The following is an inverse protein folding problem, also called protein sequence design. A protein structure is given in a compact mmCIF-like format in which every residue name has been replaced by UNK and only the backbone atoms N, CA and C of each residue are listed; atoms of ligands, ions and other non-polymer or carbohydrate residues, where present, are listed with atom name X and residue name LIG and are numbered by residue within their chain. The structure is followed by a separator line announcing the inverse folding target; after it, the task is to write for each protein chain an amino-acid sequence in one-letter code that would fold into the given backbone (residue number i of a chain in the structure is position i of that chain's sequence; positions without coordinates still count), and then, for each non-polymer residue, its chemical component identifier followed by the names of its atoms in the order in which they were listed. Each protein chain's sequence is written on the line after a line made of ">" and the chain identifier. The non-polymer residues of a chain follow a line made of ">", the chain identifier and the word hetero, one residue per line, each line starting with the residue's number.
data_IF_321757107061
#
_entry.id   IF_321757107061
#
_cell.length_a   1.000
_cell.length_b   1.000
_cell.length_c   1.000
_cell.angle_alpha   90.00
_cell.angle_beta   90.00
_cell.angle_gamma   90.00
#
_symmetry.space_group_name_H-M   'P 1'
#
loop_
_entity.id
_entity.type
_entity.pdbx_description
1 polymer ?
#
# COMPACT_ATOMS: atom_id res chain seq x y z
N UNK A 1 -55.20 -49.54 22.05
CA UNK A 1 -54.67 -49.66 21.08
C UNK A 1 -54.27 -48.22 21.41
N UNK A 2 -53.25 -47.95 21.86
CA UNK A 2 -52.47 -46.30 22.08
C UNK A 2 -51.64 -46.62 21.15
N UNK A 3 -51.93 -45.26 20.18
CA UNK A 3 -51.03 -45.06 19.41
C UNK A 3 -49.58 -44.22 20.01
N UNK A 4 -48.85 -44.89 19.88
CA UNK A 4 -47.44 -44.31 19.99
C UNK A 4 -46.68 -43.94 18.66
N UNK A 5 -46.57 -42.25 18.65
CA UNK A 5 -45.69 -41.34 17.69
C UNK A 5 -46.13 -39.78 18.18
N UNK A 6 -45.20 -39.03 18.57
CA UNK A 6 -44.73 -37.90 18.11
C UNK A 6 -43.06 -37.69 18.43
N UNK A 7 -42.30 -38.53 17.95
CA UNK A 7 -40.70 -38.57 18.81
C UNK A 7 -40.31 -37.82 17.38
N UNK A 8 -40.52 -37.92 16.00
CA UNK A 8 -39.65 -37.46 14.54
C UNK A 8 -39.64 -36.31 14.87
N UNK A 9 -40.81 -35.78 14.75
CA UNK A 9 -41.35 -34.59 14.64
C UNK A 9 -40.52 -32.87 14.87
N UNK A 10 -40.56 -33.35 16.20
CA UNK A 10 -39.60 -32.52 17.64
C UNK A 10 -38.25 -32.89 16.48
N UNK A 11 -37.60 -33.70 16.30
CA UNK A 11 -36.71 -33.84 15.55
C UNK A 11 -36.50 -33.55 14.62
N UNK A 12 -37.12 -33.42 13.57
CA UNK A 12 -37.30 -32.67 12.45
C UNK A 12 -36.78 -31.01 12.56
N UNK A 13 -38.01 -30.65 12.96
CA UNK A 13 -38.23 -29.41 13.44
C UNK A 13 -37.17 -28.69 14.33
N UNK A 14 -36.22 -29.28 15.36
CA UNK A 14 -35.15 -28.72 15.66
C UNK A 14 -34.24 -28.71 14.71
N UNK A 15 -33.73 -29.67 13.82
CA UNK A 15 -32.04 -29.51 12.64
C UNK A 15 -32.64 -28.81 11.80
N UNK A 16 -34.40 -28.55 11.31
CA UNK A 16 -34.75 -27.61 10.12
C UNK A 16 -34.81 -26.33 10.37
N UNK A 17 -35.15 -25.60 12.53
CA UNK A 17 -34.35 -24.31 12.66
C UNK A 17 -33.21 -24.31 12.76
N UNK A 18 -32.14 -24.85 13.18
CA UNK A 18 -30.74 -25.47 13.67
C UNK A 18 -30.19 -24.82 11.96
N UNK A 19 -30.90 -25.79 10.99
CA UNK A 19 -30.15 -25.55 9.52
C UNK A 19 -30.84 -23.92 8.83
N UNK A 20 -31.87 -23.63 9.37
CA UNK A 20 -32.65 -21.65 8.92
C UNK A 20 -31.45 -20.78 9.51
N UNK A 21 -31.46 -21.39 11.05
CA UNK A 21 -29.95 -20.34 11.97
C UNK A 21 -28.68 -20.27 11.31
N UNK A 22 -28.35 -21.42 10.98
CA UNK A 22 -27.15 -21.36 10.62
C UNK A 22 -26.83 -20.75 8.31
N UNK A 23 -28.29 -20.80 8.57
CA UNK A 23 -28.15 -20.06 6.76
C UNK A 23 -28.37 -18.58 6.90
N UNK A 24 -29.18 -18.06 7.83
CA UNK A 24 -29.27 -16.52 8.32
C UNK A 24 -27.87 -15.96 9.09
N UNK A 25 -27.24 -16.70 10.06
CA UNK A 25 -26.61 -16.33 10.75
C UNK A 25 -25.17 -15.69 10.59
N UNK A 26 -25.16 -16.81 9.79
CA UNK A 26 -23.50 -17.42 8.88
C UNK A 26 -23.44 -15.80 7.95
N UNK A 27 -24.75 -15.92 6.64
CA UNK A 27 -24.19 -14.41 6.15
C UNK A 27 -24.31 -13.12 6.65
N UNK A 28 -25.36 -13.00 7.42
CA UNK A 28 -25.30 -11.84 7.99
C UNK A 28 -23.76 -11.35 9.14
N UNK A 29 -23.45 -12.70 9.71
CA UNK A 29 -21.77 -12.58 10.34
C UNK A 29 -21.01 -12.49 9.29
N UNK A 30 -21.06 -13.16 8.36
CA UNK A 30 -20.06 -12.32 7.03
C UNK A 30 -20.33 -11.56 6.27
N UNK A 31 -21.65 -10.56 6.32
CA UNK A 31 -21.63 -9.42 6.10
C UNK A 31 -21.10 -8.24 6.96
N UNK A 32 -21.35 -8.80 7.94
CA UNK A 32 -20.98 -7.21 9.16
C UNK A 32 -19.22 -7.28 9.04
N UNK A 33 -18.87 -8.49 9.52
CA UNK A 33 -17.49 -8.89 9.26
C UNK A 33 -17.01 -8.30 7.99
N UNK A 34 -17.66 -8.45 6.71
CA UNK A 34 -17.11 -8.04 5.48
C UNK A 34 -17.04 -6.46 5.60
N UNK A 35 -18.09 -5.66 6.03
CA UNK A 35 -17.91 -4.29 6.44
C UNK A 35 -17.11 -3.50 7.54
N UNK A 36 -17.05 -4.55 8.43
CA UNK A 36 -16.63 -3.85 9.86
C UNK A 36 -14.65 -3.72 9.20
N UNK A 37 -14.30 -5.23 8.72
CA UNK A 37 -13.15 -5.59 8.33
C UNK A 37 -12.52 -5.15 7.09
N UNK A 38 -13.32 -4.66 6.63
CA UNK A 38 -13.48 -3.90 5.07
C UNK A 38 -11.75 -3.38 5.01
N UNK A 39 -10.91 -3.89 4.47
CA UNK A 39 -9.37 -3.46 4.43
C UNK A 39 -9.25 -1.92 4.38
N UNK A 40 -8.23 -1.10 4.89
CA UNK A 40 -8.00 -0.14 4.94
C UNK A 40 -7.51 0.55 3.55
N UNK A 41 -8.02 1.45 3.14
CA UNK A 41 -7.73 2.45 1.60
C UNK A 41 -6.35 2.71 1.84
N UNK A 42 -5.28 2.68 1.32
CA UNK A 42 -4.21 3.68 1.07
C UNK A 42 -4.82 5.18 0.96
N UNK A 43 -5.52 5.57 1.93
CA UNK A 43 -5.62 6.95 1.97
C UNK A 43 -4.58 7.67 2.71
N UNK A 44 -4.34 8.81 2.30
CA UNK A 44 -3.85 10.19 2.96
C UNK A 44 -4.22 11.26 1.80
N UNK A 45 -4.26 12.40 2.67
CA UNK A 45 -4.90 13.83 1.93
C UNK A 45 -3.63 15.02 3.39
N UNK A 46 -3.77 15.55 2.15
CA UNK A 46 -2.83 17.10 2.63
C UNK A 46 -3.22 18.35 2.35
N UNK A 47 -4.04 19.20 3.18
CA UNK A 47 -4.23 20.67 2.65
C UNK A 47 -3.46 21.47 2.75
N UNK A 48 -1.92 21.07 2.79
CA UNK A 48 -1.26 22.35 2.78
C UNK A 48 -0.89 23.33 1.34
N UNK A 49 -1.45 24.37 1.83
CA UNK A 49 -1.38 25.41 0.70
C UNK A 49 -0.32 26.00 1.11
N UNK A 50 0.98 26.09 0.20
CA UNK A 50 2.34 26.49 0.66
C UNK A 50 2.49 27.22 -0.94
N UNK A 51 2.81 28.88 -0.29
CA UNK A 51 2.67 30.24 -1.71
C UNK A 51 4.07 29.74 -2.52
N UNK A 52 4.66 28.73 -2.48
CA UNK A 52 6.39 28.33 -3.32
C UNK A 52 6.21 26.89 -4.68
N UNK A 53 6.87 27.60 -5.76
CA UNK A 53 6.48 26.87 -6.56
C UNK A 53 6.55 25.20 -6.28
N UNK A 54 5.54 24.75 -6.64
CA UNK A 54 5.40 23.03 -6.29
C UNK A 54 4.92 22.14 -7.43
N UNK A 55 5.00 21.36 -7.36
CA UNK A 55 4.30 20.17 -8.06
C UNK A 55 3.71 18.85 -7.16
N UNK A 56 2.10 18.96 -7.26
CA UNK A 56 1.36 18.01 -6.17
C UNK A 56 1.13 16.51 -7.06
N UNK A 57 1.66 15.53 -6.50
CA UNK A 57 1.05 14.57 -6.87
C UNK A 57 0.27 13.67 -6.42
N UNK A 58 -0.46 12.88 -7.12
CA UNK A 58 -1.25 11.78 -6.53
C UNK A 58 -0.58 10.61 -6.81
N UNK A 59 -0.73 9.39 -5.53
CA UNK A 59 -0.43 8.25 -5.58
C UNK A 59 -1.37 7.34 -5.42
N UNK A 60 -1.68 6.28 -6.77
CA UNK A 60 -2.99 5.69 -6.72
C UNK A 60 -1.86 4.12 -6.25
N UNK A 61 -2.38 3.13 -5.73
CA UNK A 61 -2.30 2.23 -5.49
C UNK A 61 -2.58 0.66 -6.13
N UNK A 62 -1.96 0.49 -7.40
CA UNK A 62 -2.54 -0.24 -8.53
C UNK A 62 -2.32 -1.87 -7.84
N UNK A 63 -1.42 -2.24 -7.33
CA UNK A 63 -1.72 -3.76 -7.09
C UNK A 63 -0.45 -4.07 -6.23
N UNK A 64 -0.41 -4.56 -5.15
CA UNK A 64 0.65 -5.54 -4.23
C UNK A 64 1.04 -7.03 -4.36
N UNK A 65 2.04 -7.23 -5.26
CA UNK A 65 2.62 -9.09 -5.26
C UNK A 65 3.71 -9.30 -4.00
N UNK A 66 3.03 -9.54 -2.87
CA UNK A 66 4.05 -9.74 -2.21
C UNK A 66 5.08 -11.30 -2.38
N UNK A 67 4.72 -11.98 -3.77
CA UNK A 67 5.25 -13.04 -4.22
C UNK A 67 6.85 -12.30 -4.67
N UNK A 68 5.69 -11.37 -5.58
CA UNK A 68 7.46 -10.72 -6.59
C UNK A 68 7.96 -9.80 -5.70
N UNK A 69 7.65 -9.03 -4.05
CA UNK A 69 7.90 -8.10 -3.54
C UNK A 69 7.91 -6.71 -4.26
N UNK A 70 6.77 -6.74 -4.99
CA UNK A 70 6.63 -5.21 -5.39
C UNK A 70 5.28 -4.72 -5.12
N UNK A 71 5.23 -3.29 -5.12
CA UNK A 71 3.74 -2.70 -5.17
C UNK A 71 3.92 -1.61 -6.23
N UNK A 72 3.01 -1.84 -7.06
CA UNK A 72 2.46 -0.94 -8.25
C UNK A 72 1.82 0.29 -7.95
N UNK A 73 2.31 1.34 -8.14
CA UNK A 73 1.82 2.79 -7.76
C UNK A 73 1.64 3.52 -9.25
N UNK A 74 0.15 4.02 -9.79
CA UNK A 74 0.62 5.34 -10.69
C UNK A 74 0.13 6.37 -9.84
N UNK A 75 0.93 7.38 -10.63
CA UNK A 75 1.16 8.30 -9.98
C UNK A 75 0.52 9.45 -11.53
N UNK A 76 0.13 10.70 -10.62
CA UNK A 76 -0.78 11.59 -11.57
C UNK A 76 -0.43 13.20 -10.95
N UNK A 77 -0.36 14.06 -11.55
CA UNK A 77 -0.02 15.48 -11.43
C UNK A 77 -1.80 15.86 -11.26
N UNK A 78 -1.79 16.70 -9.84
CA UNK A 78 -2.99 16.98 -9.54
C UNK A 78 -3.22 18.71 -9.69
N UNK A 79 -1.83 18.92 -9.32
CA UNK A 79 -1.50 20.88 -9.42
C UNK A 79 -0.13 21.32 -10.05
N UNK A 80 -0.34 22.32 -10.05
CA UNK A 80 1.54 22.65 -10.33
C UNK A 80 1.43 24.07 -10.10
N UNK A 81 2.02 24.76 -9.74
CA UNK A 81 1.98 26.39 -9.15
C UNK A 81 2.36 27.30 -10.22
N UNK A 82 3.43 26.32 -11.31
CA UNK A 82 3.69 27.11 -12.86
C UNK A 82 2.48 27.53 -13.05
N UNK A 83 1.42 27.48 -13.12
CA UNK A 83 0.34 27.80 -13.61
C UNK A 83 0.31 29.41 -14.09
N UNK A 84 0.51 29.95 -13.46
CA UNK A 84 0.50 32.01 -13.62
C UNK A 84 1.51 31.69 -15.54
N UNK A 85 0.87 32.73 -16.15
CA UNK A 85 1.00 32.76 -17.61
C UNK A 85 2.34 33.95 -17.60
N UNK A 86 2.61 33.97 -16.59
CA UNK A 86 3.90 35.51 -16.87
C UNK A 86 5.45 34.38 -16.01
N UNK A 87 5.06 32.96 -15.59
CA UNK A 87 6.07 32.42 -14.82
C UNK A 87 7.10 31.39 -16.22
N UNK A 88 7.93 31.86 -16.14
CA UNK A 88 8.96 30.90 -17.09
C UNK A 88 9.61 29.27 -16.43
N UNK A 89 8.56 28.91 -16.38
CA UNK A 89 7.87 27.33 -16.17
C UNK A 89 8.28 26.41 -17.53
N UNK A 90 9.84 25.94 -17.46
CA UNK A 90 10.38 25.04 -17.78
C UNK A 90 9.80 23.67 -17.72
N UNK A 91 10.63 22.75 -18.61
CA UNK A 91 10.16 21.07 -18.42
C UNK A 91 10.99 21.00 -16.90
N UNK A 92 9.81 20.20 -15.83
CA UNK A 92 10.01 19.40 -15.30
C UNK A 92 10.58 18.15 -15.09
N UNK A 93 11.68 17.37 -14.57
CA UNK A 93 12.00 16.26 -14.77
C UNK A 93 12.25 15.64 -13.24
N UNK A 94 10.93 14.45 -13.33
CA UNK A 94 10.34 14.14 -12.05
C UNK A 94 11.11 12.72 -11.75
N UNK A 95 12.32 12.46 -10.68
CA UNK A 95 13.26 11.35 -10.49
C UNK A 95 12.47 10.78 -9.14
N UNK A 96 12.06 9.47 -9.64
CA UNK A 96 12.23 8.64 -8.34
C UNK A 96 13.95 7.52 -8.13
N UNK A 97 13.98 7.55 -6.71
CA UNK A 97 15.01 6.83 -6.21
C UNK A 97 14.88 5.19 -7.07
N UNK A 98 15.79 5.50 -8.22
CA UNK A 98 15.82 3.83 -8.56
C UNK A 98 16.72 2.41 -7.70
N UNK A 99 17.04 3.23 -6.47
CA UNK A 99 17.78 2.05 -5.65
C UNK A 99 16.54 1.54 -4.57
N UNK A 100 15.03 1.45 -5.22
CA UNK A 100 14.20 1.56 -4.00
C UNK A 100 13.40 0.70 -5.26
N UNK A 101 13.37 1.27 -6.58
CA UNK A 101 12.23 0.58 -7.93
C UNK A 101 13.03 -0.21 -8.44
N UNK A 102 11.94 -2.09 -8.50
CA UNK A 102 12.27 -3.19 -8.87
C UNK A 102 14.15 -3.26 -9.21
N UNK A 103 14.36 -4.15 -8.69
CA UNK A 103 15.54 -4.17 -9.30
C UNK A 103 15.29 -4.73 -10.48
N UNK A 104 15.51 -4.12 -11.82
CA UNK A 104 14.92 -4.79 -13.02
C UNK A 104 15.86 -5.54 -13.50
N UNK A 105 15.57 -6.76 -14.27
CA UNK A 105 16.10 -7.57 -15.03
C UNK A 105 17.72 -6.78 -16.04
N UNK A 106 16.92 -5.49 -15.85
CA UNK A 106 18.22 -4.83 -16.82
C UNK A 106 19.51 -4.83 -15.80
N UNK A 107 19.50 -5.11 -14.87
CA UNK A 107 20.94 -5.18 -13.85
C UNK A 107 21.51 -6.40 -14.41
N UNK A 108 20.91 -7.28 -14.89
CA UNK A 108 21.25 -8.89 -14.89
C UNK A 108 21.71 -8.64 -16.45
N UNK A 109 21.51 -7.85 -16.97
CA UNK A 109 22.21 -7.71 -18.77
C UNK A 109 23.04 -6.31 -18.93
N UNK A 110 22.88 -5.22 -17.67
CA UNK A 110 24.10 -4.23 -17.84
C UNK A 110 25.54 -4.41 -16.75
N UNK A 111 26.70 -4.17 -17.74
CA UNK A 111 27.71 -4.60 -17.43
C UNK A 111 28.64 -3.51 -16.22
N UNK A 112 27.46 -2.64 -16.20
CA UNK A 112 27.83 -1.08 -15.23
C UNK A 112 27.26 -1.95 -13.49
N UNK A 113 28.97 -1.65 -12.18
CA UNK A 113 28.36 -2.35 -10.85
C UNK A 113 26.86 -1.29 -10.78
N UNK A 114 26.61 -2.00 -9.58
CA UNK A 114 25.40 -1.02 -9.01
C UNK A 114 26.02 0.26 -8.07
N UNK A 115 25.44 1.21 -8.36
CA UNK A 115 25.79 2.74 -7.46
C UNK A 115 24.66 3.31 -6.94
N UNK A 116 24.93 3.70 -5.96
CA UNK A 116 24.35 4.53 -5.11
C UNK A 116 23.94 6.41 -5.52
N UNK A 117 24.29 6.42 -6.95
CA UNK A 117 24.46 8.18 -7.12
C UNK A 117 22.97 8.69 -7.41
N UNK A 118 22.82 9.76 -7.33
CA UNK A 118 21.28 10.35 -7.97
C UNK A 118 20.94 9.72 -9.11
N UNK A 119 20.38 9.42 -9.81
CA UNK A 119 19.83 9.20 -11.19
C UNK A 119 20.13 10.31 -11.88
N UNK A 120 20.51 10.28 -12.57
CA UNK A 120 20.87 10.59 -13.90
C UNK A 120 19.65 11.40 -15.10
N UNK A 121 19.02 9.80 -14.97
CA UNK A 121 17.42 9.60 -15.73
C UNK A 121 16.52 10.11 -15.76
N UNK A 122 15.61 11.00 -15.55
CA UNK A 122 14.29 11.50 -15.21
C UNK A 122 13.76 9.60 -15.05
N UNK A 123 12.75 9.96 -14.47
CA UNK A 123 11.33 8.69 -14.06
C UNK A 123 10.45 9.00 -14.99
N UNK A 124 9.99 10.71 -14.73
CA UNK A 124 8.94 10.43 -15.66
C UNK A 124 9.12 12.60 -15.88
N UNK A 125 8.80 12.69 -17.09
CA UNK A 125 9.43 14.22 -17.75
C UNK A 125 7.84 14.89 -17.66
N UNK A 126 7.60 16.04 -16.79
CA UNK A 126 6.47 16.89 -17.05
C UNK A 126 7.15 18.28 -18.25
N UNK A 127 6.02 18.25 -19.13
CA UNK A 127 6.13 18.87 -20.08
C UNK A 127 5.06 19.92 -20.09
N UNK A 128 5.00 21.05 -18.38
CA UNK A 128 4.01 22.24 -18.25
C UNK A 128 3.75 22.68 -19.73
N UNK A 129 4.34 23.02 -21.05
CA UNK A 129 3.97 23.84 -22.05
C UNK A 129 3.10 23.04 -22.61
N UNK A 130 3.13 21.77 -22.35
CA UNK A 130 2.16 20.57 -23.39
C UNK A 130 0.95 20.87 -22.87
N UNK A 131 0.96 20.52 -21.68
CA UNK A 131 -0.66 20.16 -20.77
C UNK A 131 -1.71 21.99 -21.43
N UNK A 132 -1.29 22.86 -21.54
CA UNK A 132 -1.99 24.85 -21.39
C UNK A 132 -1.72 24.93 -22.93
N UNK A 133 -0.87 24.00 -24.16
CA UNK A 133 -1.05 24.42 -25.23
C UNK A 133 -1.19 23.33 -26.57
N UNK A 134 -1.26 21.89 -25.84
CA UNK A 134 -2.03 21.21 -26.56
C UNK A 134 -2.92 20.51 -26.39
N UNK A 135 -4.04 20.45 -27.20
CA UNK A 135 -5.27 20.32 -26.82
C UNK A 135 -5.16 18.27 -27.41
N UNK A 136 -4.26 18.35 -27.54
CA UNK A 136 -3.78 16.25 -27.91
C UNK A 136 -2.57 16.07 -27.11
N UNK A 137 -2.03 15.98 -26.27
CA UNK A 137 -1.10 16.41 -25.05
C UNK A 137 -1.72 14.30 -24.65
N UNK A 138 -1.15 13.71 -24.35
CA UNK A 138 -1.10 12.27 -23.26
C UNK A 138 -1.36 12.54 -21.45
N UNK A 139 -2.41 12.38 -20.71
CA UNK A 139 -2.52 12.81 -19.98
C UNK A 139 -1.07 12.50 -19.00
N UNK A 140 -0.84 12.61 -17.36
CA UNK A 140 0.58 12.58 -17.32
C UNK A 140 0.02 11.89 -15.65
N UNK A 141 0.04 10.51 -16.79
CA UNK A 141 -0.12 9.17 -15.61
C UNK A 141 1.67 8.84 -15.64
N UNK A 142 2.08 8.05 -14.82
CA UNK A 142 3.01 7.53 -14.85
C UNK A 142 2.70 6.50 -13.97
N UNK A 143 3.56 5.27 -14.39
CA UNK A 143 3.71 3.95 -13.48
C UNK A 143 5.06 3.63 -12.52
N UNK A 144 4.86 3.39 -11.67
CA UNK A 144 6.07 2.87 -10.47
C UNK A 144 5.77 1.59 -10.24
N UNK A 145 7.19 0.49 -10.03
CA UNK A 145 6.97 -0.53 -9.18
C UNK A 145 8.42 -0.24 -7.79
N UNK A 146 7.81 -0.24 -6.96
CA UNK A 146 8.58 -0.09 -5.80
C UNK A 146 8.82 -1.49 -5.25
N UNK A 147 10.03 -1.71 -4.47
CA UNK A 147 10.63 -3.17 -4.05
C UNK A 147 9.75 -3.30 -2.08
N UNK A 148 8.97 -4.40 -2.03
CA UNK A 148 9.02 -4.84 -0.48
C UNK A 148 9.93 -5.35 0.30
N UNK A 149 10.11 -4.48 0.96
CA UNK A 149 11.17 -4.86 1.71
C UNK A 149 10.28 -5.54 3.61
N UNK A 150 11.21 -6.36 4.57
CA UNK A 150 11.05 -6.72 5.65
C UNK A 150 10.68 -5.61 6.28
N UNK A 151 9.55 -5.26 7.44
CA UNK A 151 9.51 -4.28 8.47
C UNK A 151 10.81 -3.79 8.79
N UNK A 152 10.85 -2.32 8.99
CA UNK A 152 12.35 -1.48 9.43
C UNK A 152 11.60 -1.39 11.00
N UNK A 153 12.32 -1.59 11.44
CA UNK A 153 12.34 -1.21 13.43
C UNK A 153 11.63 -0.08 13.43
N UNK A 154 10.80 0.57 13.92
CA UNK A 154 9.53 1.41 14.37
C UNK A 154 10.60 2.56 14.56
N UNK A 155 10.99 3.54 13.68
CA UNK A 155 11.63 4.40 13.89
C UNK A 155 10.66 5.39 14.98
N UNK A 156 10.10 4.50 16.92
CA UNK A 156 9.63 4.97 17.35
C UNK A 156 10.78 6.22 18.30
N UNK A 157 10.45 7.06 18.69
CA UNK A 157 11.01 8.23 19.16
C UNK A 157 11.21 7.81 20.75
N UNK A 158 10.20 7.05 21.06
CA UNK A 158 10.43 6.61 22.42
C UNK A 158 11.57 5.31 22.29
N UNK A 159 12.82 5.62 22.67
CA UNK A 159 13.70 4.33 22.74
C UNK A 159 13.76 3.17 23.59
N UNK A 160 12.59 2.87 24.48
CA UNK A 160 12.43 2.53 25.70
C UNK A 160 11.38 0.87 25.36
N UNK A 161 10.68 0.41 24.35
CA UNK A 161 9.80 -0.41 24.17
C UNK A 161 9.89 -1.11 22.84
N UNK A 162 10.77 -2.43 22.86
CA UNK A 162 10.89 -3.39 21.68
C UNK A 162 11.18 -3.38 20.56
N UNK A 163 12.91 -3.17 20.81
CA UNK A 163 13.68 -3.97 20.07
C UNK A 163 13.57 -5.13 19.16
N UNK A 164 12.82 -5.77 18.27
CA UNK A 164 12.67 -6.65 17.42
C UNK A 164 14.23 -7.18 17.10
N UNK A 165 14.29 -8.43 18.18
CA UNK A 165 15.79 -8.51 18.38
C UNK A 165 16.51 -9.00 17.05
N UNK A 166 16.17 -8.73 15.64
CA UNK A 166 16.83 -9.24 14.44
C UNK A 166 16.73 -8.24 13.28
N UNK A 167 17.55 -7.66 12.41
CA UNK A 167 17.21 -6.88 11.21
C UNK A 167 17.09 -8.30 10.67
N UNK A 168 16.30 -8.64 9.69
CA UNK A 168 15.86 -9.61 9.18
C UNK A 168 16.95 -9.22 7.84
N UNK A 169 18.46 -8.42 7.76
CA UNK A 169 19.33 -8.63 6.47
C UNK A 169 19.51 -10.01 5.75
N UNK A 170 19.20 -9.95 4.86
CA UNK A 170 19.16 -10.72 3.76
C UNK A 170 18.72 -12.53 4.35
N UNK A 171 17.36 -12.55 4.15
CA UNK A 171 16.78 -14.10 3.61
C UNK A 171 15.89 -14.03 2.47
N UNK A 172 16.34 -14.44 1.21
CA UNK A 172 15.80 -14.75 -0.03
C UNK A 172 14.38 -15.68 0.20
N UNK A 173 14.10 -16.17 1.25
CA UNK A 173 13.06 -16.64 1.57
C UNK A 173 11.65 -15.27 1.21
N UNK A 174 10.91 -15.58 0.18
CA UNK A 174 9.28 -15.21 0.17
C UNK A 174 8.82 -15.75 1.44
N UNK A 175 8.74 -15.01 2.85
CA UNK A 175 8.01 -15.45 3.85
C UNK A 175 6.32 -15.06 3.63
N UNK A 176 5.59 -15.25 2.44
CA UNK A 176 4.69 -15.25 1.87
C UNK A 176 3.32 -16.06 2.83
N UNK A 177 4.02 -16.63 3.81
CA UNK A 177 3.45 -18.19 4.21
C UNK A 177 2.90 -17.22 5.58
N UNK A 178 3.02 -16.49 6.18
CA UNK A 178 1.97 -16.24 7.39
C UNK A 178 1.27 -15.03 7.78
N UNK A 179 0.19 -15.30 8.11
CA UNK A 179 -1.15 -14.62 7.87
C UNK A 179 -0.70 -13.51 8.40
N UNK A 180 0.22 -12.83 9.49
CA UNK A 180 0.75 -11.66 10.72
C UNK A 180 1.80 -10.95 9.81
N UNK A 181 2.43 -11.08 8.91
CA UNK A 181 3.66 -11.28 8.47
C UNK A 181 3.08 -9.72 7.89
N UNK A 182 3.99 -8.91 8.48
CA UNK A 182 3.85 -7.39 8.43
C UNK A 182 5.16 -7.36 6.81
N UNK A 183 5.25 -5.86 6.21
CA UNK A 183 5.86 -5.77 4.91
C UNK A 183 5.91 -3.87 4.98
N UNK A 184 7.03 -3.57 4.09
CA UNK A 184 6.85 -2.23 4.08
C UNK A 184 7.70 -2.15 2.53
N UNK A 185 7.06 -0.75 2.03
CA UNK A 185 7.49 -0.26 0.65
C UNK A 185 8.05 1.15 1.09
N UNK A 186 8.65 1.19 0.50
CA UNK A 186 9.55 2.78 0.52
C UNK A 186 9.59 3.55 -0.56
N UNK A 187 9.18 4.96 -0.53
CA UNK A 187 8.87 5.72 -1.62
C UNK A 187 9.62 6.94 -1.73
N UNK A 188 10.17 6.88 -2.20
CA UNK A 188 11.53 8.40 -2.09
C UNK A 188 11.44 9.24 -3.66
N UNK A 189 10.93 10.15 -3.66
CA UNK A 189 10.63 10.94 -5.39
C UNK A 189 11.19 12.36 -5.12
N UNK A 190 11.95 12.89 -5.99
CA UNK A 190 12.52 14.14 -5.74
C UNK A 190 11.91 15.06 -7.27
N UNK A 191 11.68 16.49 -7.34
CA UNK A 191 12.05 17.29 -8.81
C UNK A 191 13.01 17.96 -8.88
N UNK A 192 13.68 18.35 -10.31
CA UNK A 192 14.29 18.90 -10.91
C UNK A 192 13.74 19.56 -11.89
N UNK A 193 14.36 21.06 -12.12
CA UNK A 193 13.97 22.04 -13.00
C UNK A 193 15.26 22.21 -14.05
N UNK A 194 15.02 22.98 -14.82
CA UNK A 194 16.13 23.35 -15.94
C UNK A 194 17.24 24.56 -14.78
N UNK A 195 16.43 25.15 -13.74
CA UNK A 195 16.80 25.99 -12.71
C UNK A 195 17.27 25.52 -11.55
N UNK A 196 17.40 23.87 -11.34
CA UNK A 196 17.64 23.13 -10.17
C UNK A 196 16.41 22.67 -9.55
N UNK A 197 16.86 22.19 -8.15
CA UNK A 197 16.12 21.24 -7.24
C UNK A 197 14.48 21.96 -7.05
N UNK A 198 13.09 21.24 -7.38
CA UNK A 198 11.77 21.96 -6.94
C UNK A 198 11.36 21.07 -6.07
N UNK A 199 10.37 21.54 -5.21
CA UNK A 199 9.27 21.25 -4.47
C UNK A 199 8.28 19.63 -5.07
N UNK A 200 8.30 19.22 -4.44
CA UNK A 200 7.81 17.78 -5.06
C UNK A 200 6.95 17.03 -3.64
N UNK A 201 5.47 17.62 -3.88
CA UNK A 201 4.72 17.50 -2.52
C UNK A 201 3.70 16.26 -3.30
N UNK A 202 3.26 15.09 -2.23
CA UNK A 202 2.34 14.52 -2.45
C UNK A 202 1.07 14.76 -1.66
N UNK A 203 0.08 14.72 -2.58
CA UNK A 203 -1.26 15.70 -2.08
C UNK A 203 -1.95 14.98 -1.41
N UNK A 204 -2.19 13.74 -2.16
CA UNK A 204 -3.24 12.50 -1.65
C UNK A 204 -2.82 11.04 -2.33
N UNK A 205 -3.18 9.85 -1.57
CA UNK A 205 -2.71 8.81 -1.94
C UNK A 205 -4.56 8.13 -1.91
N UNK A 206 -4.90 7.36 -3.25
CA UNK A 206 -5.46 6.37 -2.93
C UNK A 206 -5.46 4.62 -3.27
N UNK A 207 -6.16 4.09 -2.97
CA UNK A 207 -6.26 2.49 -3.45
C UNK A 207 -5.96 1.30 -2.61
N UNK A 208 -7.18 0.40 -2.96
CA UNK A 208 -6.93 -0.91 -2.50
C UNK A 208 -6.50 -2.12 -2.90
N UNK A 209 -6.06 -3.03 -2.17
CA UNK A 209 -5.77 -4.42 -2.62
C UNK A 209 -6.54 -5.47 -1.71
N UNK A 210 -7.06 -6.23 -2.40
CA UNK A 210 -7.99 -7.25 -1.41
C UNK A 210 -7.47 -8.36 -0.80
N UNK A 211 -7.68 -8.20 0.84
CA UNK A 211 -7.41 -8.87 1.35
C UNK A 211 -5.70 -8.47 2.46
N UNK A 212 -5.10 -6.72 1.59
CA UNK A 212 -4.14 -6.12 2.63
C UNK A 212 -4.96 -4.96 3.92
N UNK A 213 -5.01 -4.95 4.44
CA UNK A 213 -4.75 -3.54 5.33
C UNK A 213 -2.87 -2.82 4.90
N UNK A 214 -3.38 -1.52 3.86
CA UNK A 214 -2.45 -0.76 4.04
C UNK A 214 -2.41 0.43 4.60
N UNK A 215 -1.30 0.85 5.15
CA UNK A 215 -1.32 1.86 5.91
C UNK A 215 -0.16 2.99 5.85
N UNK A 216 -0.22 4.07 4.91
CA UNK A 216 0.80 4.98 4.63
C UNK A 216 1.30 5.95 5.91
N UNK A 217 2.72 5.77 6.40
CA UNK A 217 3.35 6.66 7.15
C UNK A 217 3.95 7.19 6.45
N UNK A 218 4.05 8.85 6.82
CA UNK A 218 4.83 9.97 6.34
C UNK A 218 6.25 10.18 7.22
N UNK A 219 7.34 9.94 6.70
CA UNK A 219 7.97 9.92 7.40
C UNK A 219 8.83 11.38 7.60
N UNK A 220 8.85 12.57 6.58
CA UNK A 220 8.90 13.49 6.76
C UNK A 220 7.78 14.63 6.73
N UNK A 221 7.33 15.25 7.57
CA UNK A 221 5.82 16.02 7.70
C UNK A 221 6.17 17.26 6.72
N UNK A 222 5.39 17.48 5.57
CA UNK A 222 5.55 18.48 4.38
C UNK A 222 5.96 20.21 5.46
N UNK A 223 5.42 19.97 6.22
CA UNK A 223 5.71 21.32 7.23
C UNK A 223 7.10 21.18 7.41
N UNK A 224 7.73 20.10 7.86
CA UNK A 224 8.66 20.07 8.60
C UNK A 224 10.06 21.23 7.27
N UNK A 225 9.79 20.89 6.09
CA UNK A 225 10.31 22.03 5.00
C UNK A 225 9.76 23.26 5.10
N UNK A 226 8.87 23.86 5.89
CA UNK A 226 8.42 25.04 5.99
C UNK A 226 9.32 26.29 6.68
N UNK A 227 10.09 25.58 6.77
CA UNK A 227 11.66 26.56 7.32
C UNK A 227 12.43 26.32 6.17
N UNK A 228 12.52 27.89 6.01
CA UNK A 228 13.31 28.97 4.38
C UNK A 228 14.61 27.51 3.90
N UNK A 229 14.29 27.98 2.99
CA UNK A 229 15.25 27.28 1.93
C UNK A 229 15.48 25.40 1.64
N UNK A 230 14.69 24.92 2.27
CA UNK A 230 14.84 23.59 2.08
C UNK A 230 14.04 22.92 0.93
N UNK A 231 14.24 21.99 0.35
CA UNK A 231 13.36 21.79 -1.21
C UNK A 231 12.83 20.49 -0.50
N UNK A 232 11.39 21.04 -0.72
CA UNK A 232 10.26 19.50 -0.31
C UNK A 232 10.30 18.27 -1.25
N UNK A 233 10.72 17.33 -0.47
CA UNK A 233 10.55 15.62 -1.46
C UNK A 233 9.84 14.88 -0.93
N UNK A 234 9.13 14.13 -1.51
CA UNK A 234 8.51 13.06 -1.16
C UNK A 234 9.39 11.69 -0.17
N UNK A 235 8.78 11.71 0.63
CA UNK A 235 9.07 10.55 1.30
C UNK A 235 8.08 9.57 2.46
N UNK A 236 7.78 8.74 1.70
CA UNK A 236 6.69 7.93 2.44
C UNK A 236 7.16 6.40 2.67
N UNK A 237 6.66 5.79 3.88
CA UNK A 237 6.10 4.74 4.10
C UNK A 237 4.87 3.83 3.87
N UNK A 238 5.31 2.68 3.20
CA UNK A 238 3.85 2.09 2.95
C UNK A 238 4.02 1.01 3.85
N UNK A 239 2.98 0.55 5.17
CA UNK A 239 2.98 -0.54 5.79
C UNK A 239 2.21 -1.56 5.30
N UNK A 240 2.47 -2.40 4.76
CA UNK A 240 1.63 -3.64 4.37
C UNK A 240 1.22 -4.92 5.35
N UNK A 241 -0.07 -5.02 5.40
CA UNK A 241 -0.03 -5.72 6.33
C UNK A 241 -1.33 -7.27 6.00
N UNK A 242 -1.71 -8.19 6.29
CA UNK A 242 -3.00 -8.74 6.11
C UNK A 242 -4.12 -8.22 6.80
N UNK A 243 -5.30 -7.93 6.15
CA UNK A 243 -6.62 -7.79 6.46
C UNK A 243 -7.42 -8.77 7.42
N UNK A 244 -7.87 -8.20 8.49
CA UNK A 244 -8.10 -8.81 9.72
C UNK A 244 -9.00 -9.98 8.98
N UNK A 245 -9.77 -9.22 8.20
CA UNK A 245 -11.29 -10.50 7.65
C UNK A 245 -9.81 -11.72 7.04
N UNK A 246 -8.81 -11.68 6.44
CA UNK A 246 -7.82 -12.89 6.26
C UNK A 246 -7.39 -13.46 7.71
N UNK A 247 -6.79 -13.02 7.88
CA UNK A 247 -6.74 -13.33 9.69
C UNK A 247 -7.64 -13.92 10.35
N UNK A 248 -9.14 -13.56 10.56
CA UNK A 248 -10.00 -14.49 10.84
C UNK A 248 -10.46 -15.37 10.37
N UNK A 249 -10.35 -15.82 8.77
CA UNK A 249 -10.73 -16.83 8.42
C UNK A 249 -9.63 -17.74 8.08
N UNK A 250 -8.64 -17.58 8.48
CA UNK A 250 -7.55 -18.46 8.84
C UNK A 250 -7.24 -19.12 10.18
N UNK A 251 -7.82 -18.70 11.40
CA UNK A 251 -8.40 -19.09 12.12
C UNK A 251 -9.68 -20.27 12.51
N UNK A 252 -10.42 -19.37 11.57
CA UNK A 252 -11.66 -20.36 11.65
C UNK A 252 -11.32 -21.73 10.71
N UNK A 253 -10.56 -21.69 10.11
CA UNK A 253 -10.13 -22.98 9.08
C UNK A 253 -9.38 -23.74 10.42
N UNK A 254 -8.42 -23.51 10.63
CA UNK A 254 -7.33 -23.86 11.66
C UNK A 254 -8.68 -24.64 12.71
N UNK A 255 -9.29 -24.01 13.47
CA UNK A 255 -10.42 -24.52 14.49
C UNK A 255 -11.38 -25.77 14.11
N UNK A 256 -11.57 -25.53 12.48
CA UNK A 256 -12.45 -26.45 11.99
C UNK A 256 -11.71 -27.70 11.72
N UNK A 257 -10.88 -27.63 11.00
CA UNK A 257 -10.05 -28.94 10.70
C UNK A 257 -9.25 -29.09 11.82
N UNK A 258 -8.44 -28.59 12.82
CA UNK A 258 -8.24 -29.25 14.27
C UNK A 258 -8.89 -30.18 14.80
N UNK A 259 -10.38 -29.32 14.67
CA UNK A 259 -11.38 -30.35 15.82
C UNK A 259 -12.01 -31.13 14.92
N UNK A 260 -11.71 -31.44 13.59
CA UNK A 260 -11.95 -32.92 12.50
C UNK A 260 -11.14 -33.84 12.85
N UNK A 261 -9.68 -33.56 12.98
CA UNK A 261 -8.58 -34.62 13.85
C UNK A 261 -8.97 -34.98 15.35
N UNK A 262 -9.55 -33.92 15.54
CA UNK A 262 -10.01 -34.70 17.67
C UNK A 262 -10.84 -35.42 17.84
N UNK A 263 -12.03 -34.90 16.28
CA UNK A 263 -13.09 -35.97 16.82
C UNK A 263 -12.74 -37.71 15.88
N UNK A 264 -11.58 -37.67 15.20
CA UNK A 264 -10.90 -38.89 14.52
C UNK A 264 -10.36 -39.66 15.40
N UNK A 265 -9.67 -38.92 16.18
CA UNK A 265 -8.59 -39.70 17.24
C UNK A 265 -9.22 -40.45 18.42
N UNK A 266 -10.52 -40.61 18.49
CA UNK A 266 -11.45 -40.83 19.52
C UNK A 266 -12.20 -41.97 19.19
N UNK A 267 -11.98 -42.21 17.95
CA UNK A 267 -12.32 -43.62 17.30
C UNK A 267 -10.99 -44.81 17.43
#
# INVERSE_FOLDING_TARGET
>A
MTSVYPTSVKRIWHCFVFSLGFAVVIPTICIVLGVELHPSEFDYGSDLIMDTKKISLKADLISVDLKRRAVVLDWMIVDDTCEDVDSDCTSVNKLFCRNLLQRSNIYMNSSNPPKNNKPSDPTFIWNVTAEYHEEYSDYPIFQTAIIIFNPFEDFDQDASIRKSHYPISHTHTSNVYYPFDRYTALVFGFAEDANGPMNLHLKETSGLVGGLKITPEILIDPTDFAKEDEVEYIFVQILLQRSQLVVLYCFVITITFCRRDFLRLKK
#
